data_IF_753092274091
#
_entry.id   IF_753092274091
#
_cell.length_a   1.000
_cell.length_b   1.000
_cell.length_c   1.000
_cell.angle_alpha   90.00
_cell.angle_beta   90.00
_cell.angle_gamma   90.00
#
_symmetry.space_group_name_H-M   'P 1'
#
loop_
_entity.id
_entity.type
_entity.pdbx_description
1 polymer ?
#
# COMPACT_ATOMS: atom_id res chain seq x y z
N UNK A 1 -32.60 16.82 -3.01
CA UNK A 1 -31.89 17.55 -4.01
C UNK A 1 -30.53 16.05 -4.15
N UNK A 2 -30.04 15.81 -5.37
CA UNK A 2 -29.27 14.65 -5.79
C UNK A 2 -27.73 14.98 -5.92
N UNK A 3 -27.15 14.54 -5.25
CA UNK A 3 -26.16 14.63 -4.97
C UNK A 3 -25.23 13.37 -5.86
N UNK A 4 -25.26 13.72 -6.94
CA UNK A 4 -24.72 13.01 -8.48
C UNK A 4 -22.92 13.22 -8.69
N UNK A 5 -22.61 13.41 -7.72
CA UNK A 5 -20.90 13.37 -7.89
C UNK A 5 -20.65 12.48 -8.03
N UNK A 6 -19.80 11.85 -9.32
CA UNK A 6 -19.46 10.90 -9.81
C UNK A 6 -18.04 11.32 -9.05
N UNK A 7 -17.37 10.21 -7.94
CA UNK A 7 -16.64 10.58 -7.00
C UNK A 7 -15.93 9.95 -7.90
N UNK A 8 -14.88 10.68 -9.10
CA UNK A 8 -13.45 10.18 -9.27
C UNK A 8 -12.84 9.57 -8.54
N UNK A 9 -13.22 8.17 -7.92
CA UNK A 9 -12.27 7.26 -7.59
C UNK A 9 -11.34 6.92 -7.72
N UNK A 10 -9.70 6.56 -7.41
CA UNK A 10 -9.08 6.39 -7.93
C UNK A 10 -8.61 4.58 -7.96
N UNK A 11 -8.95 4.00 -8.55
CA UNK A 11 -9.33 2.82 -9.29
C UNK A 11 -8.04 1.96 -8.80
N UNK A 12 -8.20 1.01 -7.77
CA UNK A 12 -7.12 0.06 -7.39
C UNK A 12 -7.47 -1.60 -7.53
N UNK A 13 -6.96 -2.84 -8.51
CA UNK A 13 -6.94 -3.69 -8.76
C UNK A 13 -7.09 -4.42 -7.36
N UNK A 14 -8.40 -5.43 -7.13
CA UNK A 14 -8.16 -6.16 -5.91
C UNK A 14 -7.09 -7.60 -6.36
N UNK A 15 -6.11 -7.80 -5.66
CA UNK A 15 -5.31 -8.87 -5.87
C UNK A 15 -5.84 -10.20 -5.32
N UNK A 16 -6.05 -11.02 -6.07
CA UNK A 16 -6.33 -12.16 -5.53
C UNK A 16 -5.40 -13.57 -5.79
N UNK A 17 -3.90 -13.39 -5.35
CA UNK A 17 -2.93 -14.37 -5.31
C UNK A 17 -1.84 -13.93 -4.38
N UNK A 18 -0.88 -14.37 -4.11
CA UNK A 18 0.67 -14.23 -3.20
C UNK A 18 1.10 -12.89 -4.03
N UNK A 19 1.16 -11.58 -2.86
CA UNK A 19 2.20 -10.44 -3.23
C UNK A 19 3.48 -11.25 -4.05
N UNK A 20 4.12 -12.15 -3.62
CA UNK A 20 5.40 -12.67 -4.14
C UNK A 20 5.32 -12.65 -5.71
N UNK A 21 4.27 -13.23 -5.84
CA UNK A 21 3.64 -13.64 -7.64
C UNK A 21 3.10 -12.09 -7.97
N UNK A 22 2.60 -11.32 -7.28
CA UNK A 22 1.83 -10.28 -7.97
C UNK A 22 3.02 -9.25 -8.27
N UNK A 23 4.07 -9.25 -7.48
CA UNK A 23 5.03 -8.36 -7.44
C UNK A 23 6.83 -9.01 -8.15
N UNK A 24 6.57 -10.07 -9.04
CA UNK A 24 7.74 -10.44 -9.28
C UNK A 24 8.41 -9.72 -10.72
N UNK A 25 7.72 -8.81 -11.16
CA UNK A 25 8.73 -8.20 -12.27
C UNK A 25 9.32 -7.12 -11.45
N UNK A 26 10.61 -7.30 -11.69
CA UNK A 26 11.65 -6.19 -11.00
C UNK A 26 11.45 -4.48 -11.67
N UNK A 27 10.89 -4.79 -12.90
CA UNK A 27 11.35 -4.00 -13.93
C UNK A 27 9.86 -3.01 -13.25
N UNK A 28 8.69 -3.65 -13.00
CA UNK A 28 7.39 -2.62 -12.76
C UNK A 28 8.30 -2.41 -11.55
N UNK A 29 8.34 -2.92 -10.32
CA UNK A 29 9.08 -2.05 -9.50
C UNK A 29 10.06 -1.21 -9.00
N UNK A 30 10.55 -0.99 -10.13
CA UNK A 30 11.83 -0.20 -9.71
C UNK A 30 12.16 0.92 -10.84
N UNK A 31 11.66 0.78 -11.72
CA UNK A 31 12.14 2.13 -13.11
C UNK A 31 11.22 3.07 -13.30
N UNK A 32 11.22 4.25 -13.34
CA UNK A 32 10.66 5.17 -13.71
C UNK A 32 9.02 4.96 -14.82
N UNK A 33 8.17 5.25 -14.56
CA UNK A 33 7.13 5.63 -15.39
C UNK A 33 6.30 4.13 -15.19
N UNK A 34 6.62 3.45 -14.18
CA UNK A 34 6.32 1.99 -13.89
C UNK A 34 5.48 1.69 -12.66
N UNK A 35 4.94 0.49 -12.44
CA UNK A 35 4.19 0.50 -11.31
C UNK A 35 4.30 1.17 -10.06
N UNK A 36 5.08 1.15 -9.76
CA UNK A 36 5.59 2.38 -8.21
C UNK A 36 6.01 3.37 -8.28
N UNK A 37 6.33 3.73 -9.28
CA UNK A 37 6.16 5.54 -9.93
C UNK A 37 4.75 5.74 -10.14
N UNK A 38 4.04 5.07 -10.56
CA UNK A 38 2.79 5.13 -11.36
C UNK A 38 1.47 5.41 -9.54
N UNK A 39 1.96 4.56 -8.74
CA UNK A 39 1.46 4.56 -7.64
C UNK A 39 2.02 5.71 -6.88
N UNK A 40 3.37 5.97 -6.73
CA UNK A 40 3.93 7.41 -5.75
C UNK A 40 2.72 8.84 -6.68
N UNK A 41 2.57 8.34 -7.74
CA UNK A 41 1.47 9.60 -8.57
C UNK A 41 0.26 9.84 -7.77
N UNK A 42 -0.17 8.44 -7.87
CA UNK A 42 -1.43 8.26 -7.04
C UNK A 42 -1.51 9.21 -6.06
N UNK A 43 -0.65 8.47 -5.05
CA UNK A 43 -0.33 9.22 -3.65
C UNK A 43 0.12 10.88 -3.38
N UNK A 44 -0.01 11.27 -4.65
CA UNK A 44 1.12 13.03 -4.03
C UNK A 44 -0.04 13.61 -3.68
N UNK A 45 -1.02 13.57 -3.36
CA UNK A 45 -1.33 14.52 -2.17
C UNK A 45 -1.54 13.69 -0.62
N UNK A 46 -1.32 12.80 -0.35
CA UNK A 46 -0.83 12.17 0.72
C UNK A 46 0.31 12.36 1.73
N UNK A 47 0.61 13.35 2.78
CA UNK A 47 1.41 13.73 3.59
C UNK A 47 2.41 12.28 3.68
N UNK A 48 3.74 13.16 3.59
CA UNK A 48 4.84 11.61 3.87
C UNK A 48 5.01 11.14 4.66
N UNK A 49 4.57 11.56 5.68
CA UNK A 49 4.89 11.28 6.97
C UNK A 49 3.65 10.03 7.37
N UNK A 50 2.79 10.15 6.26
CA UNK A 50 1.41 9.16 6.49
C UNK A 50 1.62 7.76 5.29
N UNK A 51 2.56 8.18 4.72
CA UNK A 51 3.59 6.90 4.03
C UNK A 51 3.73 6.30 4.64
N UNK A 52 5.71 7.31 4.96
CA UNK A 52 6.35 6.42 5.82
C UNK A 52 5.62 5.50 7.30
N UNK A 53 4.75 5.97 7.71
CA UNK A 53 4.07 4.91 8.81
C UNK A 53 3.94 3.53 8.12
N UNK A 54 2.91 3.49 6.62
CA UNK A 54 2.67 2.48 6.51
C UNK A 54 4.13 1.57 6.28
N UNK A 55 5.06 2.07 5.72
CA UNK A 55 6.21 1.45 5.45
C UNK A 55 7.17 0.43 6.67
N UNK A 56 6.78 1.41 7.32
CA UNK A 56 7.37 1.14 8.90
C UNK A 56 6.84 0.05 9.64
N UNK A 57 5.46 0.18 9.47
CA UNK A 57 4.85 -0.68 10.12
C UNK A 57 5.01 -2.42 8.98
N UNK A 58 5.40 -2.17 8.32
CA UNK A 58 5.49 -3.30 7.05
C UNK A 58 6.96 -3.72 7.33
N UNK A 59 7.80 -3.22 7.56
CA UNK A 59 9.27 -3.35 8.09
C UNK A 59 9.13 -4.57 9.66
N UNK A 60 8.51 -3.61 10.14
CA UNK A 60 8.20 -4.17 11.88
C UNK A 60 7.48 -5.94 11.67
N UNK A 61 6.37 -5.88 10.43
CA UNK A 61 5.69 -7.01 10.37
C UNK A 61 6.64 -7.97 9.45
N UNK A 62 7.70 -7.28 8.24
CA UNK A 62 8.76 -8.24 7.90
C UNK A 62 9.57 -8.73 9.06
N UNK A 63 9.78 -7.81 9.75
CA UNK A 63 11.18 -8.71 10.77
C UNK A 63 10.38 -9.29 11.78
N UNK A 64 9.34 -9.66 12.01
CA UNK A 64 8.42 -10.16 13.49
C UNK A 64 8.31 -11.60 12.53
N UNK A 65 7.98 -11.66 11.24
CA UNK A 65 7.51 -12.61 9.97
C UNK A 65 8.74 -13.74 10.22
N UNK A 66 9.72 -13.59 10.58
CA UNK A 66 10.65 -14.50 10.90
C UNK A 66 10.48 -15.29 12.16
N UNK A 67 10.23 -15.11 13.15
CA UNK A 67 9.90 -15.75 14.29
C UNK A 67 8.32 -16.30 14.16
N UNK A 68 7.25 -15.39 13.55
CA UNK A 68 5.87 -15.93 14.04
C UNK A 68 5.05 -14.77 12.95
N UNK A 69 5.08 -15.79 11.66
CA UNK A 69 4.45 -15.20 10.98
C UNK A 69 2.91 -14.96 10.54
N UNK A 70 2.64 -15.61 11.68
CA UNK A 70 0.43 -15.37 11.92
C UNK A 70 0.73 -13.99 12.61
N UNK A 71 1.50 -14.03 13.82
CA UNK A 71 1.43 -12.49 14.54
C UNK A 71 1.83 -11.50 12.91
N UNK A 72 2.62 -11.74 12.26
CA UNK A 72 3.08 -10.30 11.40
C UNK A 72 2.30 -10.23 10.21
N UNK A 73 1.05 -12.00 9.96
CA UNK A 73 -0.04 -11.28 9.26
C UNK A 73 -1.11 -10.64 9.51
N UNK A 74 -1.07 -10.81 10.94
CA UNK A 74 -2.30 -10.12 11.19
C UNK A 74 -1.74 -8.44 11.69
N UNK A 75 -0.54 -8.23 11.35
CA UNK A 75 -0.09 -6.64 11.75
C UNK A 75 -0.44 -6.44 10.05
N UNK A 76 -0.13 -7.08 8.95
CA UNK A 76 -0.66 -6.69 7.97
C UNK A 76 -1.80 -6.64 7.64
N UNK A 77 -3.10 -7.31 8.22
CA UNK A 77 -3.69 -6.40 8.01
C UNK A 77 -4.80 -5.64 8.93
N UNK A 78 -3.92 -5.64 10.21
CA UNK A 78 -4.40 -4.06 10.75
C UNK A 78 -4.20 -3.13 10.39
N UNK A 79 -3.33 -2.52 9.30
CA UNK A 79 -3.18 -1.52 8.60
C UNK A 79 -4.22 -1.51 7.92
N UNK A 80 -4.89 -2.66 7.09
CA UNK A 80 -6.30 -1.96 6.19
C UNK A 80 -6.87 -1.56 7.03
N UNK A 81 -7.25 -1.92 8.22
CA UNK A 81 -8.09 -1.31 9.52
C UNK A 81 -8.09 0.11 10.17
N UNK A 82 -6.74 0.40 10.20
CA UNK A 82 -6.51 1.64 10.92
C UNK A 82 -6.11 2.54 9.30
N UNK A 83 -5.65 2.20 7.75
CA UNK A 83 -6.34 3.06 7.08
C UNK A 83 -7.79 3.67 6.54
N UNK A 84 -8.79 2.42 7.08
CA UNK A 84 -9.96 2.81 7.17
C UNK A 84 -10.19 3.96 8.53
N UNK A 85 -9.81 4.07 9.45
CA UNK A 85 -9.91 5.02 10.50
C UNK A 85 -9.02 6.10 9.80
N UNK A 86 -8.28 6.39 9.62
CA UNK A 86 -7.22 7.54 9.34
C UNK A 86 -8.33 7.95 7.65
N UNK A 87 -8.81 6.79 6.96
CA UNK A 87 -9.58 7.63 5.69
C UNK A 87 -10.84 8.30 6.52
N UNK A 88 -11.26 8.15 7.85
CA UNK A 88 -12.44 8.52 8.32
C UNK A 88 -12.01 9.63 8.60
N UNK A 89 -11.06 9.82 9.38
CA UNK A 89 -10.63 11.10 10.06
C UNK A 89 -9.90 12.44 9.15
N UNK A 90 -9.78 11.98 7.09
CA UNK A 90 -8.88 12.58 6.72
C UNK A 90 -9.28 12.36 5.37
N UNK A 91 -10.67 12.42 5.27
CA UNK A 91 -11.33 11.44 3.83
C UNK A 91 -11.07 12.03 2.50
N UNK A 92 -10.73 13.36 2.10
CA UNK A 92 -10.38 13.92 0.93
C UNK A 92 -8.37 13.83 0.94
N UNK A 93 -8.07 13.08 1.62
CA UNK A 93 -6.13 12.11 1.59
C UNK A 93 -6.35 11.55 1.39
N UNK A 94 -6.94 10.88 2.77
CA UNK A 94 -6.79 9.13 2.96
C UNK A 94 -7.21 8.25 2.15
N UNK A 95 -8.23 8.89 1.74
CA UNK A 95 -9.42 7.47 1.40
C UNK A 95 -8.55 6.68 0.00
N UNK A 96 -7.82 7.38 -0.66
CA UNK A 96 -7.22 6.15 -1.48
C UNK A 96 -5.80 5.60 -1.54
N UNK A 97 -5.06 5.52 0.18
CA UNK A 97 -4.31 4.94 0.63
C UNK A 97 -5.50 3.53 1.24
N UNK A 98 -6.51 4.31 1.72
CA UNK A 98 -7.16 2.85 2.28
C UNK A 98 -7.62 1.87 0.91
N UNK A 99 -8.60 2.47 0.31
CA UNK A 99 -8.15 1.60 -1.17
C UNK A 99 -7.10 0.94 -1.74
N UNK A 100 -6.18 1.17 -1.77
CA UNK A 100 -5.01 0.46 -1.89
C UNK A 100 -4.66 -0.57 -1.31
N UNK A 101 -4.97 -0.08 0.21
CA UNK A 101 -4.50 -1.45 1.07
C UNK A 101 -5.34 -2.38 1.13
N UNK A 102 -6.85 -2.06 1.46
CA UNK A 102 -7.91 -2.94 1.36
C UNK A 102 -7.99 -3.97 -0.13
N UNK A 103 -7.23 -3.52 -1.10
CA UNK A 103 -7.04 -4.25 -2.55
C UNK A 103 -6.11 -4.80 -2.41
N UNK A 104 -5.01 -4.42 -1.98
CA UNK A 104 -3.98 -4.97 -1.38
C UNK A 104 -3.64 -6.00 -0.71
N UNK A 105 -3.84 -6.09 0.61
CA UNK A 105 -3.56 -6.73 1.55
C UNK A 105 -5.09 -7.64 1.77
N UNK A 106 -4.80 -8.65 2.01
CA UNK A 106 -6.31 -9.57 2.07
C UNK A 106 -5.64 -10.88 2.30
N UNK A 107 -6.67 -11.78 2.45
CA UNK A 107 -5.96 -13.46 3.01
C UNK A 107 -5.72 -14.16 1.84
N UNK A 108 -6.09 -13.82 0.54
CA UNK A 108 -5.59 -14.60 -0.48
C UNK A 108 -3.63 -13.70 -0.83
N UNK A 109 -3.62 -12.83 -0.68
CA UNK A 109 -2.40 -11.73 -1.25
C UNK A 109 -1.11 -11.91 0.29
N UNK A 110 -1.87 -12.35 1.24
CA UNK A 110 -0.49 -12.34 2.57
C UNK A 110 -0.66 -13.87 2.74
N UNK A 111 0.29 -14.90 1.94
CA UNK A 111 0.00 -16.22 2.46
C UNK A 111 1.28 -16.45 3.41
N UNK A 112 2.22 -15.93 3.04
CA UNK A 112 3.97 -16.57 3.82
C UNK A 112 4.71 -14.84 3.66
N UNK A 113 5.83 -14.93 4.50
CA UNK A 113 7.10 -14.11 4.97
C UNK A 113 7.17 -13.15 3.32
N UNK A 114 7.20 -14.75 1.99
CA UNK A 114 7.54 -13.80 0.93
C UNK A 114 6.76 -12.68 -0.07
N UNK A 115 5.41 -12.53 0.75
CA UNK A 115 4.57 -11.86 0.28
C UNK A 115 4.29 -10.57 0.80
N UNK A 116 5.37 -10.61 2.50
CA UNK A 116 5.18 -9.25 3.28
C UNK A 116 6.31 -8.39 2.66
N UNK A 117 7.57 -9.30 2.66
CA UNK A 117 9.03 -9.05 1.54
C UNK A 117 8.66 -8.37 0.17
N UNK A 118 7.93 -9.14 -0.62
CA UNK A 118 7.13 -8.40 -1.85
C UNK A 118 6.09 -7.25 -1.73
N UNK A 119 5.49 -6.96 -0.68
CA UNK A 119 5.41 -5.51 0.05
C UNK A 119 6.12 -4.81 0.23
N UNK A 120 7.15 -4.81 0.76
CA UNK A 120 8.31 -4.02 1.65
C UNK A 120 9.22 -3.19 0.22
N UNK A 121 9.31 -4.55 -0.05
CA UNK A 121 10.03 -3.57 -1.75
C UNK A 121 9.57 -2.89 -2.53
N UNK A 122 8.09 -3.18 -2.84
CA UNK A 122 7.41 -2.58 -3.63
C UNK A 122 6.89 -1.01 -3.29
N UNK A 123 6.76 -1.38 -1.65
CA UNK A 123 6.50 0.31 -1.18
C UNK A 123 7.33 0.84 -0.64
N UNK A 124 8.65 0.41 -0.72
CA UNK A 124 9.47 1.06 -0.68
C UNK A 124 10.04 1.82 -1.92
N UNK A 125 9.74 1.60 -2.73
CA UNK A 125 9.91 1.60 -4.07
C UNK A 125 9.22 3.16 -4.19
N UNK A 126 7.62 2.95 -3.86
CA UNK A 126 6.96 3.83 -3.69
C UNK A 126 7.22 4.98 -2.61
N UNK A 127 7.63 5.22 -1.62
CA UNK A 127 8.34 5.74 -0.92
C UNK A 127 9.21 6.98 -1.53
N UNK A 128 10.10 6.00 -2.31
CA UNK A 128 11.21 6.87 -3.13
C UNK A 128 10.89 7.90 -3.75
N UNK A 129 9.71 7.47 -4.83
CA UNK A 129 9.09 7.96 -5.98
C UNK A 129 8.46 9.05 -5.08
N UNK A 130 7.66 8.59 -4.04
CA UNK A 130 6.62 9.48 -4.14
C UNK A 130 7.21 11.12 -3.06
N UNK A 131 8.89 10.65 -2.56
CA UNK A 131 9.41 11.96 -1.93
C UNK A 131 9.89 12.77 -3.19
N UNK A 132 10.09 12.41 -4.18
CA UNK A 132 9.91 13.11 -5.89
C UNK A 132 8.80 13.93 -6.37
N UNK A 133 7.54 13.26 -6.52
CA UNK A 133 6.45 13.78 -6.49
C UNK A 133 6.34 14.55 -5.52
N UNK A 134 6.34 14.39 -4.36
CA UNK A 134 5.76 15.89 -3.31
C UNK A 134 6.67 16.51 -3.06
N UNK A 135 7.55 16.54 -3.98
CA UNK A 135 8.29 17.93 -3.65
C UNK A 135 8.25 19.19 -5.39
N UNK A 136 7.66 18.61 -6.16
CA UNK A 136 6.71 19.29 -7.45
C UNK A 136 5.22 19.93 -7.06
#
# INVERSE_FOLDING_TARGET
>A
MGYNKKENYVKFPKINQPLHLEYENYVELYLPGKLADQYAKKFEKIPNHQIRKILDTVKIALKQSDKDFDSAKKQMFMLVAMSAYNAGRMPSTLKVLYFFLSNTINEQSIQSKKDIEAFDQFFTSVVAYHKLVSRN
#
